data_IF_176842973787
#
_entry.id   IF_176842973787
#
_cell.length_a   1.000
_cell.length_b   1.000
_cell.length_c   1.000
_cell.angle_alpha   90.00
_cell.angle_beta   90.00
_cell.angle_gamma   90.00
#
_symmetry.space_group_name_H-M   'P 1'
#
loop_
_entity.id
_entity.type
_entity.pdbx_description
1 polymer ?
#
# COMPACT_ATOMS: atom_id res chain seq x y z
N UNK A 1 11.97 -34.09 18.38
CA UNK A 1 12.04 -32.64 17.82
C UNK A 1 13.63 -32.62 18.19
N UNK A 2 14.29 -32.50 17.10
CA UNK A 2 16.25 -32.41 17.18
C UNK A 2 16.75 -31.33 17.83
N UNK A 3 17.83 -31.33 18.70
CA UNK A 3 18.16 -30.13 19.61
C UNK A 3 18.97 -29.75 18.93
N UNK A 4 19.55 -29.71 17.55
CA UNK A 4 20.07 -28.89 16.89
C UNK A 4 19.56 -27.59 16.20
N UNK A 5 17.86 -27.85 15.78
CA UNK A 5 17.00 -26.95 15.26
C UNK A 5 16.97 -26.10 16.46
N UNK A 6 16.77 -26.54 17.57
CA UNK A 6 16.43 -25.67 18.56
C UNK A 6 17.91 -24.79 19.05
N UNK A 7 19.08 -25.17 19.00
CA UNK A 7 20.16 -24.41 18.74
C UNK A 7 20.30 -23.03 17.44
N UNK A 8 19.90 -23.87 16.49
CA UNK A 8 19.56 -23.19 15.39
C UNK A 8 19.06 -22.14 15.47
N UNK A 9 17.64 -21.95 16.19
CA UNK A 9 16.51 -21.15 16.56
C UNK A 9 17.16 -20.12 17.05
N UNK A 10 17.88 -20.30 18.51
CA UNK A 10 18.20 -19.75 19.48
C UNK A 10 19.70 -19.03 18.68
N UNK A 11 20.37 -18.82 17.59
CA UNK A 11 21.60 -18.56 17.19
C UNK A 11 20.74 -17.48 16.64
N UNK A 12 19.67 -18.02 16.10
CA UNK A 12 19.24 -16.86 14.57
C UNK A 12 18.47 -15.77 15.95
N UNK A 13 17.40 -16.10 16.38
CA UNK A 13 16.49 -15.04 17.01
C UNK A 13 16.83 -14.26 18.37
N UNK A 14 17.92 -14.76 18.93
CA UNK A 14 18.62 -13.67 19.93
C UNK A 14 19.95 -13.59 19.17
N UNK A 15 20.26 -13.22 17.98
CA UNK A 15 21.19 -12.29 16.90
C UNK A 15 20.88 -11.21 17.42
N UNK A 16 21.70 -9.96 17.87
CA UNK A 16 21.37 -8.88 18.12
C UNK A 16 21.12 -7.70 16.95
N UNK A 17 21.77 -8.66 16.05
CA UNK A 17 21.62 -7.49 14.44
C UNK A 17 19.82 -7.87 13.82
N UNK A 18 19.39 -9.42 14.29
CA UNK A 18 18.34 -10.10 13.84
C UNK A 18 17.50 -9.02 15.21
N UNK A 19 17.57 -8.75 16.02
CA UNK A 19 16.25 -8.10 16.89
C UNK A 19 16.40 -6.53 16.51
N UNK A 20 17.64 -5.72 16.28
CA UNK A 20 17.71 -4.40 15.68
C UNK A 20 16.64 -4.29 14.21
N UNK A 21 17.25 -5.53 13.46
CA UNK A 21 16.17 -5.56 12.15
C UNK A 21 14.64 -5.66 12.22
N UNK A 22 14.42 -6.29 13.13
CA UNK A 22 12.74 -6.50 13.83
C UNK A 22 12.01 -5.10 14.48
N UNK A 23 13.21 -4.43 15.07
CA UNK A 23 12.85 -3.70 16.05
C UNK A 23 12.79 -2.47 14.75
N UNK A 24 13.51 -2.27 13.66
CA UNK A 24 13.53 -1.05 12.79
C UNK A 24 12.15 -1.27 12.09
N UNK A 25 11.85 -2.83 11.50
CA UNK A 25 10.84 -3.13 11.16
C UNK A 25 9.14 -2.79 11.96
N UNK A 26 9.27 -2.89 12.88
CA UNK A 26 8.24 -2.61 14.24
C UNK A 26 7.97 -1.42 13.90
N UNK A 27 8.89 -0.55 14.66
CA UNK A 27 9.07 1.03 14.39
C UNK A 27 8.27 1.72 13.09
N UNK A 28 9.30 1.29 11.99
CA UNK A 28 9.04 2.05 10.30
C UNK A 28 7.39 1.25 10.27
N UNK A 29 6.60 0.06 10.52
CA UNK A 29 5.55 -0.60 10.57
C UNK A 29 4.49 0.58 11.57
N UNK A 30 4.33 1.02 12.83
CA UNK A 30 3.83 1.96 13.46
C UNK A 30 3.33 3.01 12.76
N UNK A 31 4.56 3.81 12.71
CA UNK A 31 4.66 4.90 12.00
C UNK A 31 3.86 4.78 10.85
N UNK A 32 4.08 3.84 9.99
CA UNK A 32 3.45 4.04 8.89
C UNK A 32 2.03 3.81 8.86
N UNK A 33 1.78 3.06 9.76
CA UNK A 33 -0.02 2.68 10.24
C UNK A 33 -0.28 4.22 10.47
N UNK A 34 -0.13 4.73 11.18
CA UNK A 34 -0.54 5.66 11.93
C UNK A 34 -0.64 6.41 10.77
N UNK A 35 0.46 7.05 10.18
CA UNK A 35 0.41 8.04 9.21
C UNK A 35 -0.66 7.78 7.80
N UNK A 36 -0.62 6.35 7.70
CA UNK A 36 -1.38 5.93 6.85
C UNK A 36 -2.88 6.37 6.78
N UNK A 37 -3.69 5.64 8.31
CA UNK A 37 -5.16 5.75 8.93
C UNK A 37 -5.22 7.28 9.05
N UNK A 38 -4.53 8.23 9.50
CA UNK A 38 -4.47 9.39 9.29
C UNK A 38 -4.87 9.89 8.08
N UNK A 39 -4.00 9.70 7.03
CA UNK A 39 -4.14 10.21 5.44
C UNK A 39 -5.07 9.72 4.72
N UNK A 40 -6.01 8.62 4.86
CA UNK A 40 -6.74 7.72 4.51
C UNK A 40 -8.23 8.24 5.17
N UNK A 41 -7.91 8.92 6.41
CA UNK A 41 -9.35 9.81 6.65
C UNK A 41 -9.56 11.26 6.32
N UNK A 42 -8.06 11.45 6.22
CA UNK A 42 -7.99 12.91 5.21
C UNK A 42 -8.91 12.76 3.54
N UNK A 43 -8.22 11.41 3.18
CA UNK A 43 -9.22 11.23 1.85
C UNK A 43 -10.41 11.07 2.04
N UNK A 44 -10.73 10.39 2.28
CA UNK A 44 -12.26 9.83 2.72
C UNK A 44 -13.39 10.92 3.16
N UNK A 45 -12.75 11.98 3.93
CA UNK A 45 -13.51 13.60 4.37
C UNK A 45 -13.53 14.45 3.22
N UNK A 46 -12.62 14.30 2.29
CA UNK A 46 -12.21 15.63 0.82
C UNK A 46 -13.41 14.87 0.47
N UNK A 47 -13.56 16.14 -0.41
CA UNK A 47 -14.72 15.92 -1.65
C UNK A 47 -13.96 16.19 -3.13
N UNK A 48 -12.75 16.49 -2.84
CA UNK A 48 -11.88 16.65 -4.08
C UNK A 48 -11.45 15.64 -5.05
N UNK A 49 -11.71 14.01 -4.56
CA UNK A 49 -11.45 13.34 -5.23
C UNK A 49 -13.18 12.63 -5.84
N UNK A 50 -12.77 11.95 -6.88
CA UNK A 50 -14.52 11.02 -7.09
C UNK A 50 -14.51 10.19 -6.24
N UNK A 51 -15.46 9.77 -5.75
CA UNK A 51 -16.56 8.99 -5.34
C UNK A 51 -15.98 7.29 -5.12
N UNK A 52 -15.45 6.92 -6.27
CA UNK A 52 -14.81 5.49 -6.92
C UNK A 52 -13.51 5.29 -6.60
N UNK A 53 -12.77 6.61 -6.96
CA UNK A 53 -11.44 6.50 -6.28
C UNK A 53 -11.47 6.91 -4.74
N UNK A 54 -11.83 7.68 -4.35
CA UNK A 54 -11.93 7.33 -2.84
C UNK A 54 -11.91 6.17 -1.91
N UNK A 55 -12.75 5.23 -2.63
CA UNK A 55 -13.12 4.30 -1.94
C UNK A 55 -12.12 3.00 -2.56
N UNK A 56 -11.53 3.25 -3.74
CA UNK A 56 -10.01 2.42 -4.01
C UNK A 56 -9.05 3.01 -3.69
N UNK A 57 -8.84 3.99 -3.20
CA UNK A 57 -7.88 4.56 -2.27
C UNK A 57 -7.87 4.01 -0.80
N UNK A 58 -9.57 4.26 -0.19
CA UNK A 58 -9.43 3.45 0.86
C UNK A 58 -9.28 2.08 1.06
N UNK A 59 -9.16 1.25 0.23
CA UNK A 59 -9.27 -0.22 -0.33
C UNK A 59 -7.47 -0.60 -0.11
N UNK A 60 -6.86 0.54 -0.82
CA UNK A 60 -5.62 0.14 -1.02
C UNK A 60 -4.74 0.52 0.17
N UNK A 61 -5.47 1.61 1.05
CA UNK A 61 -4.77 1.96 2.20
C UNK A 61 -5.06 0.90 3.46
N UNK A 62 -6.16 0.22 3.36
CA UNK A 62 -6.76 -1.10 4.10
C UNK A 62 -5.65 -1.94 3.87
N UNK A 63 -5.30 -2.39 2.53
CA UNK A 63 -4.53 -3.56 2.48
C UNK A 63 -3.21 -3.10 2.82
N UNK A 64 -2.20 -2.09 2.49
CA UNK A 64 -1.07 -1.09 3.35
C UNK A 64 -1.42 -1.56 4.86
N UNK A 65 -2.30 -1.32 5.66
CA UNK A 65 -2.41 -1.19 6.66
C UNK A 65 -2.28 -2.70 7.38
N UNK A 66 -3.44 -3.39 6.80
CA UNK A 66 -3.58 -5.29 6.68
C UNK A 66 -1.86 -6.05 7.24
N UNK A 67 -1.30 -5.38 5.65
CA UNK A 67 0.15 -6.14 5.64
C UNK A 67 0.97 -5.37 6.53
N UNK A 68 0.81 -4.56 6.98
CA UNK A 68 2.09 -3.46 7.87
C UNK A 68 1.87 -4.19 9.39
N UNK A 69 0.56 -3.86 9.40
CA UNK A 69 -0.14 -4.80 11.26
C UNK A 69 0.01 -6.48 11.19
N UNK A 70 0.44 -7.35 10.03
CA UNK A 70 0.44 -8.69 10.09
C UNK A 70 2.16 -8.58 10.26
N UNK A 71 3.16 -7.69 9.61
CA UNK A 71 4.22 -7.86 9.82
C UNK A 71 4.99 -7.28 11.33
N UNK A 72 4.13 -6.08 11.76
CA UNK A 72 3.85 -5.59 13.08
C UNK A 72 3.93 -7.01 14.03
N UNK A 73 3.22 -7.33 14.19
CA UNK A 73 2.50 -8.71 14.74
C UNK A 73 4.05 -9.90 14.82
N UNK A 74 4.32 -9.49 13.63
CA UNK A 74 5.31 -10.77 14.06
C UNK A 74 6.58 -10.50 14.28
N UNK A 75 7.38 -9.15 14.29
CA UNK A 75 8.08 -8.44 14.33
C UNK A 75 7.86 -8.50 15.95
N UNK A 76 6.85 -7.85 16.82
CA UNK A 76 6.43 -7.78 17.87
C UNK A 76 7.25 -9.13 18.66
N UNK A 77 6.02 -10.20 17.84
CA UNK A 77 5.99 -11.55 18.54
C UNK A 77 7.30 -12.20 18.64
N UNK A 78 8.86 -12.06 17.99
CA UNK A 78 9.89 -12.33 17.25
C UNK A 78 10.96 -11.68 18.53
N UNK A 79 10.61 -10.89 18.65
CA UNK A 79 11.35 -9.68 19.74
C UNK A 79 10.79 -10.23 21.22
N UNK A 80 9.68 -10.58 21.13
CA UNK A 80 9.12 -10.59 22.37
C UNK A 80 10.00 -12.42 23.02
N UNK A 81 9.97 -13.02 22.42
CA UNK A 81 10.53 -14.46 22.42
C UNK A 81 11.91 -14.45 22.36
N UNK A 82 12.20 -13.72 21.96
CA UNK A 82 13.63 -13.21 22.18
C UNK A 82 14.37 -12.61 23.60
N UNK A 83 13.46 -12.46 24.06
CA UNK A 83 13.46 -12.09 25.60
C UNK A 83 12.69 -12.71 26.43
N UNK A 84 12.21 -13.79 26.11
CA UNK A 84 10.81 -14.32 27.11
C UNK A 84 11.15 -15.81 27.10
N UNK A 85 12.15 -16.16 25.93
CA UNK A 85 12.63 -17.63 25.99
C UNK A 85 13.05 -18.42 27.33
N UNK A 86 12.85 -19.26 27.76
CA UNK A 86 13.33 -20.33 28.90
C UNK A 86 14.52 -21.28 28.28
N UNK A 87 14.16 -21.99 27.56
CA UNK A 87 14.82 -22.81 27.02
C UNK A 87 14.68 -22.94 25.16
N UNK A 88 16.26 -22.85 24.34
CA UNK A 88 16.33 -22.96 23.11
C UNK A 88 15.37 -23.28 21.87
N UNK A 89 14.64 -24.48 22.23
CA UNK A 89 13.82 -25.12 22.32
C UNK A 89 11.77 -24.38 21.83
N UNK A 90 11.97 -23.76 23.03
CA UNK A 90 10.64 -22.72 22.81
C UNK A 90 10.53 -21.49 21.75
N UNK A 91 11.67 -21.36 21.09
CA UNK A 91 12.42 -20.83 19.64
C UNK A 91 11.78 -21.24 18.43
N UNK A 92 11.22 -22.89 18.42
CA UNK A 92 11.42 -23.43 17.11
C UNK A 92 9.51 -23.72 16.93
N UNK A 93 9.45 -23.28 15.50
CA UNK A 93 8.11 -23.51 15.08
C UNK A 93 7.71 -24.44 14.37
N UNK A 94 6.56 -25.08 14.47
CA UNK A 94 6.09 -25.89 13.78
C UNK A 94 5.60 -25.10 12.13
N UNK A 95 6.37 -26.31 11.07
CA UNK A 95 6.10 -26.24 9.99
C UNK A 95 4.83 -25.64 9.18
N UNK A 96 4.27 -25.77 9.77
CA UNK A 96 2.45 -25.68 8.71
C UNK A 96 2.00 -24.60 9.39
N UNK A 97 2.02 -24.41 10.96
CA UNK A 97 1.83 -22.96 11.22
C UNK A 97 2.78 -22.07 10.58
N UNK A 98 3.77 -21.97 10.65
CA UNK A 98 5.28 -21.14 9.93
C UNK A 98 4.06 -20.88 8.42
N UNK A 99 4.10 -21.70 7.65
CA UNK A 99 3.60 -21.56 6.56
C UNK A 99 2.21 -20.65 6.47
N UNK A 100 1.05 -21.41 6.98
CA UNK A 100 0.24 -20.49 7.02
C UNK A 100 0.21 -18.86 7.54
N UNK A 101 0.99 -18.39 8.11
CA UNK A 101 1.34 -17.68 9.31
C UNK A 101 2.03 -16.66 7.92
N UNK A 102 2.85 -17.40 6.93
CA UNK A 102 3.28 -16.43 6.23
C UNK A 102 2.47 -16.40 5.19
N UNK A 103 1.55 -17.39 4.64
CA UNK A 103 0.85 -17.18 3.31
C UNK A 103 -0.27 -15.98 4.07
N UNK A 104 -0.56 -16.12 5.30
CA UNK A 104 -1.72 -14.61 5.85
C UNK A 104 -0.77 -13.59 5.10
N UNK A 105 0.39 -13.57 5.75
CA UNK A 105 1.14 -12.23 5.84
C UNK A 105 1.23 -11.76 4.31
N UNK A 106 1.70 -12.70 3.25
CA UNK A 106 1.87 -12.37 1.84
C UNK A 106 0.76 -11.84 0.94
N UNK A 107 -0.23 -12.77 1.47
CA UNK A 107 -1.29 -12.28 0.43
C UNK A 107 -1.92 -11.28 0.59
N UNK A 108 -2.14 -10.02 1.56
CA UNK A 108 -2.36 -8.57 1.14
C UNK A 108 -1.22 -8.03 0.45
N UNK A 109 -0.29 -8.56 -0.01
CA UNK A 109 1.13 -8.11 -0.64
C UNK A 109 0.68 -8.16 -2.13
N UNK A 110 0.34 -9.59 -1.76
CA UNK A 110 -0.57 -10.06 -3.63
C UNK A 110 -1.20 -9.20 -4.01
N UNK A 111 -1.96 -8.89 -3.42
CA UNK A 111 -3.52 -8.15 -3.50
C UNK A 111 -3.13 -6.63 -3.56
N UNK A 112 -1.90 -6.02 -3.34
CA UNK A 112 -1.65 -4.59 -3.87
C UNK A 112 -1.52 -4.48 -5.31
N UNK A 113 -1.31 -5.54 -6.04
CA UNK A 113 -1.04 -4.84 -7.46
C UNK A 113 -2.32 -5.18 -8.40
N UNK A 114 -3.35 -5.74 -7.60
CA UNK A 114 -4.74 -5.81 -8.09
C UNK A 114 -5.39 -4.84 -7.69
N UNK A 115 -5.24 -4.44 -6.72
CA UNK A 115 -5.74 -2.87 -5.96
C UNK A 115 -5.27 -1.91 -7.24
N UNK A 116 -3.79 -1.37 -7.66
CA UNK A 116 -3.17 -0.90 -8.23
C UNK A 116 -3.95 -0.96 -9.56
N UNK A 117 -4.09 -1.88 -10.22
CA UNK A 117 -4.96 -2.31 -11.62
C UNK A 117 -5.99 -2.04 -11.49
N UNK A 118 -7.45 -2.44 -10.24
CA UNK A 118 -8.48 -1.76 -10.56
C UNK A 118 -8.28 0.33 -10.02
N UNK A 119 -7.37 0.85 -9.82
CA UNK A 119 -7.37 1.74 -9.08
C UNK A 119 -7.07 2.58 -11.20
N UNK A 120 -5.99 1.88 -12.23
CA UNK A 120 -5.81 2.04 -13.31
C UNK A 120 -7.25 1.97 -14.19
N UNK A 121 -7.58 0.97 -13.92
CA UNK A 121 -8.93 0.78 -14.73
C UNK A 121 -9.82 1.80 -14.49
N UNK A 122 -10.36 2.51 -12.93
CA UNK A 122 -11.06 3.36 -12.90
C UNK A 122 -10.54 4.68 -13.39
N UNK A 123 -9.08 4.56 -13.89
CA UNK A 123 -8.36 6.16 -14.33
C UNK A 123 -8.86 6.37 -15.68
N UNK A 124 -8.79 4.88 -15.89
CA UNK A 124 -8.72 4.77 -17.33
C UNK A 124 -10.09 5.21 -18.01
N UNK A 125 -11.42 4.67 -17.06
CA UNK A 125 -12.45 4.68 -17.15
C UNK A 125 -12.97 5.93 -17.36
N UNK A 126 -12.26 7.21 -16.35
CA UNK A 126 -12.68 8.39 -16.02
C UNK A 126 -12.33 9.02 -16.80
N UNK A 127 -10.97 8.99 -17.26
CA UNK A 127 -10.47 9.59 -18.33
C UNK A 127 -11.00 9.71 -20.15
N UNK A 128 -11.61 8.42 -20.52
CA UNK A 128 -12.04 7.96 -21.19
C UNK A 128 -13.72 8.33 -21.24
N UNK A 129 -14.61 8.16 -19.97
CA UNK A 129 -15.58 8.69 -20.68
C UNK A 129 -16.67 9.65 -19.55
N UNK A 130 -15.46 10.52 -19.63
CA UNK A 130 -15.49 11.59 -18.64
C UNK A 130 -17.02 11.88 -18.68
N UNK A 131 -17.68 12.73 -19.84
CA UNK A 131 -19.10 12.71 -19.99
C UNK A 131 -20.17 12.20 -18.96
N UNK A 132 -19.93 10.69 -18.70
CA UNK A 132 -20.60 10.01 -18.90
C UNK A 132 -20.46 9.26 -17.52
N UNK A 133 -19.44 9.15 -16.79
CA UNK A 133 -18.98 8.79 -15.41
C UNK A 133 -19.58 10.23 -14.72
N UNK A 134 -19.66 11.39 -15.07
CA UNK A 134 -20.33 12.05 -14.07
C UNK A 134 -21.45 12.05 -13.52
N UNK A 135 -22.37 11.38 -14.71
CA UNK A 135 -24.09 10.89 -14.48
C UNK A 135 -23.97 9.41 -13.66
N UNK A 136 -23.31 9.28 -13.87
CA UNK A 136 -23.00 7.80 -12.58
C UNK A 136 -22.55 8.06 -11.21
N UNK A 137 -23.76 8.68 -10.43
CA UNK A 137 -23.55 8.80 -9.03
C UNK A 137 -23.32 7.47 -8.54
N UNK A 138 -23.81 6.47 -9.16
CA UNK A 138 -23.53 5.05 -8.37
C UNK A 138 -21.85 4.94 -8.17
N UNK A 139 -20.61 4.07 -7.20
CA UNK A 139 -19.42 4.13 -7.60
C UNK A 139 -19.47 2.76 -7.80
N UNK A 140 -20.13 1.78 -9.18
CA UNK A 140 -20.04 0.80 -9.90
C UNK A 140 -18.61 0.54 -10.08
N UNK A 141 -17.71 0.65 -10.55
CA UNK A 141 -16.26 0.29 -10.30
C UNK A 141 -15.87 -0.04 -9.40
N UNK A 142 -16.08 1.02 -7.94
CA UNK A 142 -15.21 0.94 -6.94
C UNK A 142 -15.93 -0.92 -6.34
N UNK A 143 -17.23 -0.59 -6.30
CA UNK A 143 -18.07 -1.58 -5.86
C UNK A 143 -17.64 -2.64 -6.25
N UNK A 144 -17.38 -3.11 -7.41
CA UNK A 144 -16.76 -4.11 -8.29
C UNK A 144 -15.27 -4.37 -8.05
N UNK A 145 -14.69 -3.94 -8.13
CA UNK A 145 -12.84 -4.07 -8.28
C UNK A 145 -12.63 -3.91 -6.49
N UNK A 146 -13.48 -3.55 -5.56
CA UNK A 146 -12.73 -3.03 -4.14
C UNK A 146 -12.78 -4.70 -3.78
N UNK A 147 -13.98 -5.47 -3.99
CA UNK A 147 -14.42 -7.06 -3.33
C UNK A 147 -13.40 -8.01 -3.35
N UNK A 148 -13.01 -7.63 -5.14
CA UNK A 148 -12.35 -8.56 -5.86
C UNK A 148 -10.56 -8.51 -5.18
N UNK A 149 -10.03 -7.54 -4.77
CA UNK A 149 -9.05 -7.91 -3.85
C UNK A 149 -9.02 -8.42 -2.60
N UNK A 150 -9.93 -8.55 -1.87
CA UNK A 150 -9.99 -9.41 -0.57
C UNK A 150 -10.78 -10.95 -1.13
N UNK A 151 -11.42 -11.00 -2.17
CA UNK A 151 -11.36 -12.37 -2.55
C UNK A 151 -9.88 -13.08 -2.60
N UNK A 152 -9.40 -12.24 -3.57
CA UNK A 152 -8.00 -13.03 -3.97
C UNK A 152 -7.31 -13.07 -2.38
N UNK A 153 -7.50 -12.48 -1.70
CA UNK A 153 -6.75 -13.02 -0.21
C UNK A 153 -7.46 -14.06 0.19
N UNK A 154 -8.35 -14.25 0.25
CA UNK A 154 -9.45 -15.18 1.08
C UNK A 154 -8.92 -16.54 0.02
N UNK A 155 -8.74 -16.76 -1.10
CA UNK A 155 -8.40 -17.54 -1.95
C UNK A 155 -6.78 -18.11 -1.89
N UNK A 156 -6.13 -17.08 -1.57
CA UNK A 156 -4.59 -17.54 -1.33
C UNK A 156 -4.48 -18.10 -0.01
N UNK A 157 -5.44 -17.28 0.97
CA UNK A 157 -5.01 -18.18 2.25
C UNK A 157 -6.09 -20.00 2.51
N UNK A 158 -7.26 -19.60 2.16
CA UNK A 158 -7.91 -20.94 1.86
C UNK A 158 -7.25 -22.25 0.94
N UNK A 159 -6.62 -22.04 -0.29
CA UNK A 159 -5.51 -22.75 -0.53
C UNK A 159 -4.19 -23.02 -0.06
N UNK A 160 -3.47 -21.99 0.75
CA UNK A 160 -2.47 -22.13 1.61
C UNK A 160 -2.83 -23.02 2.78
N UNK A 161 -4.22 -23.18 3.95
CA UNK A 161 -4.75 -23.99 4.54
C UNK A 161 -4.96 -25.02 4.09
N UNK A 162 -5.64 -25.25 2.68
CA UNK A 162 -6.60 -26.46 2.18
C UNK A 162 -5.28 -28.19 1.97
N UNK A 163 -4.10 -27.80 1.97
CA UNK A 163 -3.38 -28.52 1.34
C UNK A 163 -3.41 -29.58 2.96
N UNK A 164 -3.83 -30.71 2.53
CA UNK A 164 -3.29 -32.45 3.42
C UNK A 164 -2.41 -31.67 4.61
N UNK A 165 -2.30 -31.96 5.38
CA UNK A 165 -1.46 -32.13 6.82
C UNK A 165 -0.68 -33.55 6.14
N UNK A 166 1.01 -33.05 6.78
CA UNK A 166 1.65 -34.11 6.26
C UNK A 166 1.39 -34.90 7.64
N UNK A 167 1.71 -36.70 7.08
CA UNK A 167 1.95 -37.24 8.17
C UNK A 167 2.50 -37.04 9.48
N UNK A 168 4.13 -35.90 9.26
CA UNK A 168 4.62 -35.64 10.33
C UNK A 168 4.68 -34.28 11.14
N UNK A 169 4.57 -34.07 12.13
CA UNK A 169 5.17 -32.57 12.46
C UNK A 169 6.65 -32.18 12.00
N UNK A 170 6.71 -31.71 11.18
CA UNK A 170 8.08 -30.82 10.70
C UNK A 170 8.44 -29.50 11.67
N UNK A 171 9.13 -29.28 12.01
CA UNK A 171 9.80 -28.13 12.56
C UNK A 171 10.72 -27.63 12.18
N UNK A 172 10.84 -26.25 12.22
CA UNK A 172 11.72 -25.19 11.90
C UNK A 172 12.47 -23.91 12.38
N UNK A 173 13.69 -23.94 12.46
CA UNK A 173 14.41 -22.62 13.61
C UNK A 173 14.30 -21.54 12.72
N UNK A 174 13.27 -21.32 12.05
CA UNK A 174 13.09 -20.04 11.20
C UNK A 174 11.99 -19.82 10.45
N UNK A 175 11.33 -19.11 10.60
CA UNK A 175 9.81 -18.71 10.10
C UNK A 175 10.09 -17.14 9.19
N UNK A 176 10.10 -17.27 7.93
CA UNK A 176 10.04 -15.51 7.01
C UNK A 176 8.48 -15.04 6.73
N UNK A 177 8.30 -13.40 6.73
CA UNK A 177 7.10 -13.80 5.76
C UNK A 177 7.24 -13.29 4.77
N UNK A 178 7.85 -13.47 3.74
CA UNK A 178 7.56 -13.42 2.20
C UNK A 178 7.65 -14.85 1.88
N UNK A 179 8.54 -15.67 2.20
CA UNK A 179 8.46 -17.36 1.70
C UNK A 179 8.79 -18.28 3.04
N UNK A 180 8.02 -19.47 3.22
CA UNK A 180 8.02 -20.69 3.89
C UNK A 180 9.05 -21.63 3.53
N UNK A 181 9.39 -21.50 2.07
CA UNK A 181 10.05 -22.41 1.70
C UNK A 181 11.22 -22.01 0.24
N UNK A 182 11.45 -23.18 -0.53
CA UNK A 182 12.14 -22.53 -2.08
C UNK A 182 11.28 -21.68 -2.71
N UNK A 183 11.47 -20.50 -3.59
CA UNK A 183 11.06 -19.72 -4.53
C UNK A 183 10.70 -20.25 -5.31
N UNK A 184 9.24 -20.23 -5.68
CA UNK A 184 8.74 -20.96 -6.94
C UNK A 184 9.43 -19.80 -8.14
N UNK A 185 10.04 -20.28 -8.78
CA UNK A 185 10.77 -19.24 -9.60
C UNK A 185 10.01 -18.76 -10.59
N UNK A 186 8.82 -20.06 -11.56
CA UNK A 186 8.08 -20.09 -12.28
C UNK A 186 6.90 -19.35 -11.92
N UNK A 187 6.35 -19.04 -10.82
CA UNK A 187 5.34 -18.48 -10.27
C UNK A 187 6.08 -16.77 -10.49
N UNK A 188 7.31 -16.58 -9.70
CA UNK A 188 7.89 -15.49 -9.82
C UNK A 188 7.86 -14.56 -10.67
N UNK A 189 8.84 -15.78 -12.13
CA UNK A 189 9.20 -15.21 -13.30
C UNK A 189 7.91 -15.09 -14.50
N UNK A 190 7.05 -15.95 -15.03
CA UNK A 190 5.88 -16.09 -15.43
C UNK A 190 4.34 -15.16 -14.90
N UNK A 191 4.37 -14.92 -13.87
CA UNK A 191 3.14 -14.36 -13.61
C UNK A 191 4.07 -13.14 -12.33
N UNK A 192 3.80 -13.07 -11.28
CA UNK A 192 4.59 -11.78 -10.41
C UNK A 192 5.12 -10.50 -11.23
N UNK A 193 6.21 -10.90 -11.81
CA UNK A 193 7.23 -9.84 -12.82
C UNK A 193 6.22 -9.17 -13.87
N UNK A 194 6.05 -9.94 -14.84
CA UNK A 194 4.82 -9.29 -16.01
C UNK A 194 3.75 -9.02 -15.76
N UNK A 195 3.32 -8.74 -14.02
CA UNK A 195 2.02 -8.42 -13.92
C UNK A 195 2.34 -7.05 -13.36
N UNK A 196 3.35 -6.65 -12.78
CA UNK A 196 3.98 -5.77 -12.09
C UNK A 196 4.31 -4.69 -12.84
N UNK A 197 5.19 -5.29 -13.80
CA UNK A 197 5.52 -4.23 -14.89
C UNK A 197 4.37 -4.08 -16.03
N UNK A 198 3.27 -4.44 -16.42
CA UNK A 198 2.30 -4.28 -16.98
C UNK A 198 1.40 -3.57 -16.09
N UNK A 199 1.21 -3.41 -15.00
CA UNK A 199 1.07 -2.54 -13.75
C UNK A 199 1.46 -1.21 -13.64
N UNK A 200 2.86 -1.19 -14.02
CA UNK A 200 3.39 0.02 -13.93
C UNK A 200 3.28 0.82 -15.10
N UNK A 201 3.13 0.22 -16.57
CA UNK A 201 3.35 0.54 -17.76
C UNK A 201 1.31 1.20 -17.92
N UNK A 202 0.86 0.53 -17.34
CA UNK A 202 -0.74 1.04 -17.73
C UNK A 202 -1.03 2.41 -17.15
N UNK A 203 -0.55 2.53 -15.94
CA UNK A 203 -0.55 3.90 -15.05
C UNK A 203 0.32 4.67 -15.60
N UNK A 204 1.45 4.64 -16.25
CA UNK A 204 2.59 5.39 -17.29
C UNK A 204 1.32 6.01 -18.33
N UNK A 205 0.80 4.95 -19.29
CA UNK A 205 0.30 5.27 -20.56
C UNK A 205 -1.00 6.01 -20.13
N UNK A 206 -1.79 5.92 -19.00
CA UNK A 206 -3.15 6.45 -18.76
C UNK A 206 -2.47 8.16 -18.10
N UNK A 207 -1.08 7.65 -17.22
CA UNK A 207 -0.86 8.99 -17.10
C UNK A 207 -0.65 10.29 -18.79
N UNK A 208 0.34 9.38 -19.59
CA UNK A 208 0.57 10.11 -20.66
C UNK A 208 -0.85 10.35 -21.49
N UNK A 209 -1.94 9.62 -21.58
CA UNK A 209 -3.11 10.05 -22.19
C UNK A 209 -3.87 11.29 -21.87
N UNK A 210 -4.24 11.24 -20.25
CA UNK A 210 -4.25 12.21 -19.72
C UNK A 210 -3.82 13.64 -19.80
N UNK A 211 -2.54 13.50 -19.83
CA UNK A 211 -2.24 15.09 -20.43
C UNK A 211 -2.45 15.07 -21.59
N UNK A 212 -2.23 14.39 -22.16
CA UNK A 212 -2.73 14.78 -23.81
C UNK A 212 -3.66 15.08 -24.13
N UNK A 213 -4.80 14.40 -23.62
CA UNK A 213 -6.35 14.83 -23.42
C UNK A 213 -7.00 15.97 -23.35
N UNK A 214 -5.90 16.48 -21.58
CA UNK A 214 -5.83 17.68 -21.38
C UNK A 214 -5.43 18.98 -22.22
N UNK A 215 -4.62 18.85 -22.66
CA UNK A 215 -3.93 20.04 -23.69
C UNK A 215 -4.47 19.72 -25.05
N UNK A 216 -5.34 18.97 -25.62
CA UNK A 216 -6.28 18.89 -26.61
C UNK A 216 -7.45 20.01 -26.36
N UNK A 217 -8.09 19.67 -25.36
CA UNK A 217 -9.04 20.26 -24.92
C UNK A 217 -8.92 21.75 -24.34
N UNK A 218 -7.37 22.10 -23.82
CA UNK A 218 -7.51 23.59 -23.48
C UNK A 218 -7.45 24.46 -25.21
N UNK A 219 -6.75 23.71 -26.35
CA UNK A 219 -6.61 23.92 -27.23
C UNK A 219 -7.63 23.89 -27.95
N UNK A 220 -8.38 23.23 -28.24
CA UNK A 220 -9.82 23.50 -28.66
C UNK A 220 -11.18 24.41 -28.32
N UNK A 221 -10.44 25.00 -27.24
CA UNK A 221 -11.63 25.71 -26.79
C UNK A 221 -12.79 25.76 -26.59
N UNK A 222 -13.25 24.57 -26.27
CA UNK A 222 -14.49 24.09 -25.66
C UNK A 222 -15.14 24.57 -24.39
N UNK A 223 -15.91 25.44 -24.09
CA UNK A 223 -16.81 26.58 -23.17
C UNK A 223 -17.18 25.70 -21.95
N UNK A 224 -16.72 23.91 -21.86
CA UNK A 224 -17.59 23.55 -20.78
C UNK A 224 -17.07 23.33 -19.33
N UNK A 225 -16.73 24.23 -18.17
CA UNK A 225 -15.96 24.38 -17.29
C UNK A 225 -16.12 23.35 -16.63
N UNK A 226 -17.08 22.60 -16.59
CA UNK A 226 -17.13 21.12 -15.75
C UNK A 226 -15.95 20.38 -16.29
N UNK A 227 -16.23 19.97 -17.35
CA UNK A 227 -15.76 19.20 -17.88
C UNK A 227 -13.77 19.37 -17.57
N UNK A 228 -13.48 20.47 -17.72
CA UNK A 228 -12.35 21.25 -17.70
C UNK A 228 -11.53 20.97 -16.36
N UNK A 229 -12.60 20.98 -15.14
CA UNK A 229 -12.22 20.68 -14.06
C UNK A 229 -11.61 19.65 -13.84
N UNK A 230 -12.54 18.45 -14.09
CA UNK A 230 -12.49 17.17 -14.00
C UNK A 230 -11.35 16.69 -14.63
N UNK A 231 -11.03 17.17 -15.89
CA UNK A 231 -9.84 16.68 -16.45
C UNK A 231 -8.32 17.00 -15.45
N UNK A 232 -8.46 18.23 -15.35
CA UNK A 232 -7.52 18.73 -14.40
C UNK A 232 -7.06 18.00 -13.53
N UNK A 233 -8.39 17.68 -12.58
CA UNK A 233 -8.25 16.90 -11.55
C UNK A 233 -7.31 15.32 -11.91
N UNK A 234 -8.28 14.68 -12.64
CA UNK A 234 -7.86 13.55 -13.06
C UNK A 234 -6.52 13.55 -13.68
N UNK A 235 -5.82 14.40 -14.28
CA UNK A 235 -4.54 14.65 -14.38
C UNK A 235 -3.34 15.00 -13.08
N UNK A 236 -4.40 15.61 -11.99
CA UNK A 236 -3.28 15.98 -10.75
C UNK A 236 -3.47 14.16 -10.20
N UNK A 237 -4.92 14.16 -10.14
CA UNK A 237 -4.83 12.46 -9.25
C UNK A 237 -3.77 11.63 -9.76
N UNK A 238 -3.87 11.32 -11.24
CA UNK A 238 -3.64 10.26 -12.05
C UNK A 238 -1.68 10.34 -11.56
N UNK A 239 -0.98 11.98 -12.14
CA UNK A 239 0.43 12.19 -11.63
C UNK A 239 0.53 11.31 -10.09
N UNK A 240 -0.08 11.32 -9.02
CA UNK A 240 0.58 10.92 -7.79
C UNK A 240 0.01 9.75 -7.89
N UNK A 241 -0.61 9.28 -8.25
CA UNK A 241 -0.97 7.59 -8.44
C UNK A 241 -0.04 6.92 -9.06
N UNK A 242 0.70 7.30 -10.22
CA UNK A 242 1.65 7.06 -11.21
C UNK A 242 3.00 7.22 -10.12
N UNK A 243 3.10 8.41 -9.48
CA UNK A 243 4.65 8.02 -8.65
C UNK A 243 4.34 7.14 -7.23
N UNK A 244 3.28 6.72 -6.88
CA UNK A 244 3.50 5.66 -5.96
C UNK A 244 3.26 4.53 -6.54
N UNK A 245 2.55 4.14 -7.93
CA UNK A 245 3.14 3.17 -8.19
C UNK A 245 4.58 2.79 -8.98
N UNK A 246 5.17 4.10 -9.52
CA UNK A 246 6.59 3.74 -9.75
C UNK A 246 7.87 3.02 -8.72
N UNK A 247 6.89 4.16 -7.47
CA UNK A 247 8.26 3.61 -6.38
C UNK A 247 7.08 2.01 -5.82
N UNK A 248 6.65 1.79 -6.00
CA UNK A 248 5.73 0.47 -5.43
C UNK A 248 6.61 -0.82 -6.04
N UNK A 249 6.37 -0.37 -8.07
CA UNK A 249 7.29 -1.07 -9.05
C UNK A 249 9.05 -1.57 -8.28
N UNK A 250 9.66 -0.38 -8.04
CA UNK A 250 11.20 -0.33 -7.97
C UNK A 250 10.68 -0.94 -6.79
N UNK A 251 10.46 -0.59 -5.32
CA UNK A 251 10.26 -1.64 -4.34
C UNK A 251 10.28 -2.83 -3.86
N UNK A 252 9.31 -3.25 -5.21
CA UNK A 252 8.33 -4.69 -4.95
C UNK A 252 9.93 -5.53 -6.22
N UNK A 253 10.80 -5.40 -7.43
CA UNK A 253 11.42 -5.55 -7.97
C UNK A 253 12.68 -5.91 -7.02
N UNK A 254 13.16 -4.79 -6.09
CA UNK A 254 14.54 -5.10 -5.39
C UNK A 254 14.38 -5.83 -4.33
N UNK A 255 12.72 -6.03 -3.43
CA UNK A 255 12.45 -7.38 -3.34
C UNK A 255 12.45 -8.40 -3.70
N UNK A 256 12.08 -9.02 -5.12
CA UNK A 256 12.23 -10.06 -5.62
C UNK A 256 13.60 -10.09 -6.06
N UNK A 257 14.54 -9.03 -6.85
CA UNK A 257 15.90 -9.30 -6.92
C UNK A 257 16.82 -9.53 -6.01
N UNK A 258 16.57 -9.47 -4.43
CA UNK A 258 17.22 -9.83 -3.66
C UNK A 258 16.66 -11.06 -2.66
N UNK A 259 15.03 -11.45 -3.45
CA UNK A 259 15.05 -12.97 -2.83
C UNK A 259 15.63 -14.05 -4.09
N UNK A 260 15.55 -13.57 -5.36
CA UNK A 260 16.64 -14.01 -6.21
C UNK A 260 18.07 -14.16 -5.75
N UNK A 261 18.57 -13.34 -5.71
CA UNK A 261 19.92 -12.97 -5.14
C UNK A 261 20.23 -13.95 -4.04
N UNK A 262 19.95 -14.39 -3.14
CA UNK A 262 19.70 -15.13 -1.75
C UNK A 262 19.64 -16.45 -2.57
N UNK A 263 18.81 -16.53 -3.13
CA UNK A 263 18.24 -18.23 -3.33
C UNK A 263 19.86 -18.62 -4.40
N UNK A 264 20.56 -17.67 -5.01
CA UNK A 264 21.58 -18.06 -5.63
C UNK A 264 23.28 -18.37 -4.98
N UNK A 265 23.14 -17.55 -3.82
CA UNK A 265 24.18 -16.67 -3.08
C UNK A 265 24.25 -18.40 -2.34
N UNK A 266 24.14 -19.36 -2.31
CA UNK A 266 24.10 -20.63 -1.49
C UNK A 266 24.73 -20.61 -0.13
N UNK A 267 23.74 -19.25 0.57
CA UNK A 267 24.26 -18.94 2.16
C UNK A 267 24.14 -20.15 2.62
N UNK A 268 25.19 -20.48 3.53
CA UNK A 268 25.35 -21.57 4.58
C UNK A 268 24.88 -21.30 6.16
N UNK A 269 24.75 -20.49 6.58
CA UNK A 269 24.65 -19.52 7.67
C UNK A 269 23.56 -18.89 7.66
N UNK A 270 22.64 -19.73 8.60
CA UNK A 270 21.39 -19.48 8.79
C UNK A 270 20.91 -17.99 9.57
N UNK A 271 21.32 -17.82 10.24
CA UNK A 271 21.36 -16.81 10.79
C UNK A 271 21.70 -15.09 10.00
N UNK A 272 22.64 -15.31 9.03
CA UNK A 272 22.90 -14.30 7.72
C UNK A 272 22.12 -14.90 6.79
N UNK A 273 21.38 -15.58 6.76
CA UNK A 273 20.62 -15.74 5.77
C UNK A 273 18.95 -15.25 6.54
N UNK A 274 18.81 -15.33 7.49
CA UNK A 274 17.38 -14.62 8.02
C UNK A 274 17.56 -13.03 8.04
N UNK A 275 19.02 -12.49 8.15
CA UNK A 275 19.20 -11.35 8.69
C UNK A 275 18.72 -10.60 7.38
N UNK A 276 19.39 -11.19 6.19
CA UNK A 276 19.50 -10.33 4.96
C UNK A 276 18.20 -10.48 4.09
N UNK A 277 17.32 -11.52 4.59
CA UNK A 277 15.88 -12.18 4.26
C UNK A 277 14.95 -10.78 4.75
N UNK A 278 15.40 -10.63 5.80
CA UNK A 278 14.34 -9.49 6.93
C UNK A 278 14.61 -8.41 6.39
N UNK A 279 15.97 -7.81 5.95
CA UNK A 279 16.21 -6.40 5.27
C UNK A 279 15.62 -6.59 4.00
N UNK A 280 15.50 -7.30 2.96
CA UNK A 280 15.31 -7.08 1.82
C UNK A 280 13.67 -7.32 1.97
N UNK A 281 12.93 -7.34 3.08
CA UNK A 281 12.02 -7.27 3.38
C UNK A 281 11.10 -6.09 3.91
N UNK A 282 12.10 -4.81 3.91
CA UNK A 282 11.85 -3.69 4.17
C UNK A 282 11.12 -2.71 3.36
N UNK A 283 11.11 -2.99 1.69
CA UNK A 283 10.44 -2.60 0.87
C UNK A 283 8.88 -1.86 1.52
N UNK A 284 7.95 -3.11 2.34
CA UNK A 284 6.76 -2.71 2.65
C UNK A 284 6.63 -1.55 3.22
N UNK A 285 6.98 -1.85 4.73
CA UNK A 285 7.90 -1.01 5.56
C UNK A 285 7.53 0.40 5.28
N UNK A 286 9.01 0.53 4.45
CA UNK A 286 9.26 1.89 3.46
C UNK A 286 8.23 2.46 2.89
N UNK A 287 7.56 1.50 1.87
CA UNK A 287 6.42 1.48 0.73
C UNK A 287 5.33 2.72 1.63
N UNK A 288 4.73 1.80 2.88
CA UNK A 288 3.37 2.48 3.66
C UNK A 288 3.63 3.85 4.15
N UNK A 289 5.02 4.30 4.47
CA UNK A 289 5.61 5.08 5.14
C UNK A 289 5.37 6.29 3.74
N UNK A 290 5.87 6.24 2.61
CA UNK A 290 6.15 7.22 1.20
C UNK A 290 5.24 6.99 1.06
N UNK A 291 3.98 6.00 1.00
CA UNK A 291 2.99 5.86 0.31
C UNK A 291 2.34 7.60 1.02
N UNK A 292 2.20 7.55 2.68
CA UNK A 292 1.33 8.67 3.47
C UNK A 292 2.11 10.12 3.07
N UNK A 293 3.59 9.83 3.09
CA UNK A 293 4.27 11.11 2.79
C UNK A 293 4.12 11.88 1.21
N UNK A 294 3.52 11.28 0.57
CA UNK A 294 3.75 11.58 -1.12
C UNK A 294 2.05 12.34 -1.02
N UNK A 295 0.98 11.72 -0.39
CA UNK A 295 -0.20 12.08 -0.73
C UNK A 295 0.01 13.59 0.57
N UNK A 296 0.60 13.12 1.29
CA UNK A 296 1.00 15.05 2.29
C UNK A 296 1.43 16.28 1.34
N UNK A 297 2.41 15.62 0.46
CA UNK A 297 3.31 16.66 -0.24
C UNK A 297 3.20 17.18 -1.47
N UNK A 298 2.17 16.41 -2.32
CA UNK A 298 1.85 16.27 -3.63
C UNK A 298 0.08 17.05 -3.41
N UNK A 299 -0.73 16.62 -2.70
CA UNK A 299 -2.17 16.68 -2.95
C UNK A 299 -2.65 18.31 -1.49
N UNK A 300 -1.99 19.36 -2.46
CA UNK A 300 -1.76 20.83 -1.91
C UNK A 300 -3.23 20.80 -0.96
N UNK A 301 -4.40 20.08 -0.99
CA UNK A 301 -5.84 20.04 -0.51
C UNK A 301 -5.62 19.76 0.97
N UNK A 302 -5.12 17.82 0.76
CA UNK A 302 -4.76 17.34 1.72
C UNK A 302 -3.97 18.02 2.81
N UNK A 303 -2.93 18.64 2.19
CA UNK A 303 -1.73 19.30 2.69
C UNK A 303 -2.47 20.31 4.11
N UNK A 304 -3.21 21.41 3.53
CA UNK A 304 -4.05 22.34 3.77
C UNK A 304 -5.00 21.93 4.69
N UNK A 305 -5.55 20.94 4.77
CA UNK A 305 -6.36 20.13 5.53
C UNK A 305 -5.68 19.68 6.93
N UNK A 306 -4.64 19.29 6.67
CA UNK A 306 -3.86 18.76 7.59
C UNK A 306 -3.10 19.67 8.47
N UNK A 307 -2.47 20.57 7.82
CA UNK A 307 -2.06 22.18 8.53
C UNK A 307 -3.41 22.57 9.17
N UNK A 308 -4.63 22.54 8.75
CA UNK A 308 -5.62 23.19 9.63
C UNK A 308 -6.39 22.38 10.95
N UNK A 309 -5.98 21.05 10.62
CA UNK A 309 -5.99 20.21 12.11
C UNK A 309 -5.18 20.56 12.91
N UNK A 310 -3.95 20.35 12.13
CA UNK A 310 -2.78 20.52 13.55
C UNK A 310 -2.69 22.39 14.14
N UNK A 311 -3.74 23.12 13.65
CA UNK A 311 -3.35 24.37 13.73
C UNK A 311 -4.67 24.77 14.44
N UNK A 312 -4.54 24.35 15.77
CA UNK A 312 -5.70 23.77 17.09
C UNK A 312 -6.43 25.66 16.77
N UNK A 313 -7.83 25.65 16.19
CA UNK A 313 -7.91 27.34 16.26
C UNK A 313 -8.44 27.19 18.06
N UNK A 314 -7.89 28.20 18.54
CA UNK A 314 -8.14 28.13 20.10
C UNK A 314 -9.76 28.19 20.27
N UNK A 315 -10.13 27.66 21.06
CA UNK A 315 -11.79 27.33 21.67
C UNK A 315 -12.47 28.31 21.27
N UNK A 316 -11.74 29.94 22.21
CA UNK A 316 -13.12 30.58 22.00
C UNK A 316 -13.30 31.39 21.15
N UNK A 317 -12.81 30.77 19.51
CA UNK A 317 -13.40 30.92 17.86
C UNK A 317 -14.75 29.82 17.18
N UNK A 318 -14.48 28.71 18.54
CA UNK A 318 -15.54 27.44 18.15
C UNK A 318 -16.82 27.46 18.55
N UNK A 319 -17.17 28.83 19.36
CA UNK A 319 -18.51 29.27 20.12
C UNK A 319 -19.11 30.73 19.18
N UNK A 320 -18.59 31.27 17.88
CA UNK A 320 -18.90 31.74 17.45
C UNK A 320 -19.27 31.59 15.50
N UNK A 321 -18.81 29.97 15.64
CA UNK A 321 -18.47 29.28 14.23
C UNK A 321 -19.17 27.98 14.40
N UNK A 322 -20.64 27.95 14.65
CA UNK A 322 -21.91 26.92 14.13
C UNK A 322 -22.80 27.98 13.20
N UNK A 323 -22.57 28.52 12.58
CA UNK A 323 -23.31 28.79 11.49
C UNK A 323 -22.78 27.40 10.77
N UNK A 324 -23.53 26.50 10.22
CA UNK A 324 -23.83 25.76 9.47
C UNK A 324 -23.07 26.68 7.98
N UNK A 325 -21.90 26.07 7.29
CA UNK A 325 -20.74 26.87 6.35
C UNK A 325 -22.03 27.11 5.79
N UNK A 326 -21.86 29.07 5.24
CA UNK A 326 -23.10 29.63 4.76
C UNK A 326 -22.90 29.05 3.52
N UNK A 327 -23.97 28.70 2.86
CA UNK A 327 -24.26 28.24 1.47
C UNK A 327 -23.41 29.30 0.71
N UNK A 328 -22.67 28.94 0.07
CA UNK A 328 -21.52 29.74 -0.54
C UNK A 328 -21.91 30.22 -1.40
N UNK A 329 -22.16 31.81 -1.49
CA UNK A 329 -22.86 32.18 -2.54
C UNK A 329 -22.21 32.07 -3.76
N UNK A 330 -22.82 31.63 -5.02
CA UNK A 330 -21.93 31.85 -6.04
C UNK A 330 -20.87 32.88 -6.48
N UNK A 331 -21.49 33.60 -6.06
CA UNK A 331 -20.42 34.67 -5.99
C UNK A 331 -19.02 34.56 -5.40
N UNK A 332 -18.89 34.12 -4.59
CA UNK A 332 -18.31 33.74 -3.57
C UNK A 332 -17.28 32.49 -4.01
N UNK A 333 -18.16 31.19 -4.69
CA UNK A 333 -17.57 30.22 -5.52
C UNK A 333 -16.45 30.98 -6.87
N UNK A 334 -17.52 31.88 -7.23
CA UNK A 334 -16.61 32.50 -8.49
C UNK A 334 -15.32 33.22 -8.11
N UNK A 335 -15.76 34.11 -7.17
CA UNK A 335 -14.16 34.29 -6.80
C UNK A 335 -12.97 33.81 -6.09
N UNK A 336 -13.44 32.46 -6.13
CA UNK A 336 -12.43 31.28 -5.73
C UNK A 336 -11.76 30.63 -7.06
N UNK A 337 -12.72 30.10 -7.86
CA UNK A 337 -12.14 29.88 -8.82
C UNK A 337 -11.61 30.96 -9.78
N UNK A 338 -11.75 32.52 -9.73
CA UNK A 338 -11.06 33.27 -10.49
C UNK A 338 -9.74 33.42 -9.91
N UNK A 339 -9.25 33.24 -8.46
CA UNK A 339 -7.99 33.27 -7.99
C UNK A 339 -7.41 31.83 -8.29
N UNK A 340 -8.02 30.63 -8.13
CA UNK A 340 -7.41 29.42 -8.83
C UNK A 340 -6.65 29.95 -10.29
N UNK A 341 -7.60 30.31 -11.26
CA UNK A 341 -7.31 31.26 -12.30
C UNK A 341 -6.46 31.49 -12.59
N UNK A 342 -5.79 33.03 -11.79
CA UNK A 342 -4.97 33.55 -12.10
C UNK A 342 -3.57 33.22 -11.58
N UNK A 343 -3.45 32.28 -10.30
CA UNK A 343 -2.20 31.11 -10.11
C UNK A 343 -1.95 30.26 -11.19
N UNK A 344 -2.91 29.77 -12.43
CA UNK A 344 -2.70 28.74 -13.25
C UNK A 344 -2.10 29.10 -14.15
N UNK A 345 -1.72 30.44 -14.62
CA UNK A 345 -1.35 31.43 -15.57
C UNK A 345 0.15 31.72 -15.59
N UNK A 346 0.55 31.53 -14.12
CA UNK A 346 1.52 31.65 -13.89
C UNK A 346 2.41 30.59 -14.17
#
# INVERSE_FOLDING_TARGET
MNLSSCLEAERVLVNGRFIVTQAVVACLNVCGIVLCVYVTALIAISQVLHLNLRILLVNLSALLCLRSALTLNRSTVSIFEAFTYKNSCDLVKEAESCKAYSAIAAAPYESLVFAFIGISIERCLATIAYKHYEKWKFPFAAVVLAPITWINIALIISKSIGKKMPERVLYRPYCSTVTTGYVDFSKLFNYNIPVIIVSFLLFLAVYIICKRKLRLFIASKIDDLSSRYQLVENVKSTKVLAILSSIYTVLVLLTLGAVVAISYMHITDLAEFAIIKEISSFSMPIYINVHSIVFLTQCQHIRLRAVRLFRRRPFTERKMGTSVAPVMSAKQHMDLLEQMWSTANK
#
